data_IF_321159674161
#
_entry.id   IF_321159674161
#
_cell.length_a   1.000
_cell.length_b   1.000
_cell.length_c   1.000
_cell.angle_alpha   90.00
_cell.angle_beta   90.00
_cell.angle_gamma   90.00
#
_symmetry.space_group_name_H-M   'P 1'
#
loop_
_entity.id
_entity.type
_entity.pdbx_description
1 polymer ?
#
# COMPACT_ATOMS: atom_id res chain seq x y z
N UNK A 1 -8.53 -6.09 6.24
CA UNK A 1 -7.24 -5.76 5.58
C UNK A 1 -7.31 -4.38 4.96
N UNK A 2 -6.25 -3.59 5.11
CA UNK A 2 -6.25 -2.25 4.56
C UNK A 2 -5.31 -2.07 3.38
N UNK A 3 -5.65 -1.09 2.54
CA UNK A 3 -4.86 -0.75 1.36
C UNK A 3 -4.42 0.70 1.45
N UNK A 4 -3.11 0.94 1.57
CA UNK A 4 -2.62 2.31 1.69
C UNK A 4 -1.77 2.73 0.49
N UNK A 5 -2.19 3.82 -0.16
CA UNK A 5 -1.48 4.35 -1.32
C UNK A 5 -1.95 5.78 -1.60
N UNK A 6 -1.19 6.50 -2.43
CA UNK A 6 -1.53 7.88 -2.75
C UNK A 6 -1.85 8.04 -4.24
N UNK A 7 -2.91 8.78 -4.53
CA UNK A 7 -3.31 9.03 -5.91
C UNK A 7 -3.44 10.54 -6.17
N UNK A 8 -3.07 10.96 -7.37
CA UNK A 8 -3.15 12.36 -7.74
C UNK A 8 -4.42 12.67 -8.53
N UNK A 9 -4.49 13.86 -9.10
CA UNK A 9 -5.65 14.28 -9.88
C UNK A 9 -6.02 13.20 -10.90
N UNK A 10 -5.02 12.75 -11.65
CA UNK A 10 -5.23 11.73 -12.67
C UNK A 10 -5.49 10.37 -12.04
N UNK A 11 -4.93 10.13 -10.85
CA UNK A 11 -5.12 8.87 -10.17
C UNK A 11 -3.95 7.93 -10.36
N UNK A 12 -2.75 8.49 -10.49
CA UNK A 12 -1.54 7.69 -10.67
C UNK A 12 -1.01 7.21 -9.32
N UNK A 13 -0.07 6.28 -9.35
CA UNK A 13 0.52 5.74 -8.13
C UNK A 13 2.04 5.80 -8.16
N UNK A 14 2.64 5.05 -9.08
CA UNK A 14 4.08 5.04 -9.20
C UNK A 14 4.56 4.61 -10.57
N UNK A 15 5.84 4.24 -10.66
CA UNK A 15 6.41 3.81 -11.92
C UNK A 15 6.62 2.30 -11.93
N UNK A 16 6.93 1.76 -13.11
CA UNK A 16 7.15 0.32 -13.26
C UNK A 16 8.64 0.02 -13.43
N UNK A 17 9.33 0.89 -14.15
CA UNK A 17 10.76 0.69 -14.37
C UNK A 17 11.43 1.92 -14.96
N UNK A 18 11.42 3.01 -14.20
CA UNK A 18 12.04 4.25 -14.64
C UNK A 18 13.13 4.69 -13.67
N UNK A 19 12.85 4.57 -12.38
CA UNK A 19 13.80 4.95 -11.34
C UNK A 19 14.15 6.43 -11.40
N UNK A 20 13.12 7.31 -11.43
CA UNK A 20 13.35 8.76 -11.48
C UNK A 20 13.77 9.32 -10.12
N UNK A 21 12.84 9.29 -9.16
CA UNK A 21 13.11 9.78 -7.81
C UNK A 21 11.85 9.71 -6.96
N UNK A 22 12.01 9.82 -5.65
CA UNK A 22 10.88 9.77 -4.73
C UNK A 22 10.83 11.03 -3.86
N UNK A 23 9.61 11.47 -3.55
CA UNK A 23 9.42 12.66 -2.73
C UNK A 23 9.54 12.31 -1.25
N UNK A 24 9.99 13.28 -0.42
CA UNK A 24 10.14 13.07 1.02
C UNK A 24 8.82 13.08 1.78
N UNK A 25 7.93 13.99 1.37
CA UNK A 25 6.62 14.10 2.01
C UNK A 25 5.69 12.96 1.59
N UNK A 26 5.70 12.65 0.29
CA UNK A 26 4.85 11.58 -0.24
C UNK A 26 5.38 10.20 0.15
N UNK A 27 6.65 10.14 0.54
CA UNK A 27 7.27 8.87 0.94
C UNK A 27 6.97 8.54 2.39
N UNK A 28 6.94 9.57 3.23
CA UNK A 28 6.67 9.39 4.65
C UNK A 28 5.32 8.73 4.89
N UNK A 29 4.33 9.12 4.10
CA UNK A 29 2.98 8.57 4.22
C UNK A 29 2.92 7.14 3.69
N UNK A 30 3.58 6.91 2.55
CA UNK A 30 3.60 5.59 1.93
C UNK A 30 4.00 4.51 2.93
N UNK A 31 4.96 4.82 3.79
CA UNK A 31 5.44 3.88 4.79
C UNK A 31 4.68 4.03 6.11
N UNK A 32 4.73 5.22 6.69
CA UNK A 32 4.08 5.51 7.96
C UNK A 32 2.65 4.97 8.03
N UNK A 33 2.02 4.80 6.87
CA UNK A 33 0.64 4.32 6.82
C UNK A 33 0.44 3.02 7.62
N UNK A 34 1.20 1.97 7.30
CA UNK A 34 1.03 0.69 7.99
C UNK A 34 2.31 0.22 8.69
N UNK A 35 3.37 1.02 8.66
CA UNK A 35 4.62 0.64 9.31
C UNK A 35 4.35 0.11 10.72
N UNK A 36 5.32 -0.60 11.28
CA UNK A 36 5.17 -1.10 12.63
C UNK A 36 4.28 -2.32 12.77
N UNK A 37 3.88 -2.97 11.67
CA UNK A 37 3.03 -4.16 11.77
C UNK A 37 3.29 -5.06 10.54
N UNK A 38 2.39 -6.02 10.29
CA UNK A 38 2.57 -6.93 9.14
C UNK A 38 2.17 -6.25 7.82
N UNK A 39 3.13 -5.60 7.19
CA UNK A 39 2.88 -4.90 5.92
C UNK A 39 3.34 -5.72 4.72
N UNK A 40 2.41 -6.04 3.82
CA UNK A 40 2.71 -6.82 2.63
C UNK A 40 3.35 -5.97 1.54
N UNK A 41 4.07 -6.62 0.62
CA UNK A 41 4.73 -5.94 -0.48
C UNK A 41 5.08 -6.92 -1.60
N UNK A 42 5.10 -6.44 -2.84
CA UNK A 42 5.43 -7.29 -3.96
C UNK A 42 6.91 -7.64 -3.98
N UNK A 43 7.24 -8.82 -4.50
CA UNK A 43 8.64 -9.24 -4.58
C UNK A 43 9.49 -8.12 -5.16
N UNK A 44 9.07 -7.62 -6.32
CA UNK A 44 9.78 -6.54 -6.99
C UNK A 44 9.91 -5.34 -6.05
N UNK A 45 8.88 -5.14 -5.24
CA UNK A 45 8.86 -4.04 -4.30
C UNK A 45 9.86 -4.25 -3.16
N UNK A 46 9.76 -5.39 -2.49
CA UNK A 46 10.65 -5.70 -1.38
C UNK A 46 12.12 -5.51 -1.78
N UNK A 47 12.41 -5.67 -3.06
CA UNK A 47 13.77 -5.52 -3.56
C UNK A 47 14.20 -4.05 -3.51
N UNK A 48 13.55 -3.21 -4.31
CA UNK A 48 13.87 -1.80 -4.37
C UNK A 48 13.73 -1.14 -3.01
N UNK A 49 12.82 -1.66 -2.19
CA UNK A 49 12.57 -1.11 -0.85
C UNK A 49 13.86 -0.62 -0.18
N UNK A 50 13.82 0.60 0.41
CA UNK A 50 14.99 1.20 1.08
C UNK A 50 15.83 0.20 1.86
N UNK A 51 15.21 -0.86 2.36
CA UNK A 51 15.92 -1.86 3.13
C UNK A 51 15.11 -3.16 3.22
N UNK A 52 15.82 -4.27 3.38
CA UNK A 52 15.17 -5.58 3.48
C UNK A 52 15.79 -6.41 4.60
N UNK A 53 15.06 -6.62 5.72
CA UNK A 53 13.71 -6.09 5.91
C UNK A 53 13.71 -4.65 6.38
N UNK A 54 12.51 -4.10 6.60
CA UNK A 54 12.38 -2.72 7.06
C UNK A 54 12.56 -2.63 8.57
N UNK A 55 13.15 -1.53 9.06
CA UNK A 55 13.38 -1.34 10.49
C UNK A 55 12.08 -1.09 11.26
N UNK A 56 11.67 -2.08 12.06
CA UNK A 56 10.45 -1.98 12.86
C UNK A 56 9.20 -2.22 12.01
N UNK A 57 9.38 -2.77 10.82
CA UNK A 57 8.23 -3.02 9.94
C UNK A 57 8.29 -4.42 9.35
N UNK A 58 7.34 -5.27 9.75
CA UNK A 58 7.27 -6.63 9.25
C UNK A 58 6.82 -6.64 7.79
N UNK A 59 7.72 -7.03 6.91
CA UNK A 59 7.43 -7.05 5.48
C UNK A 59 7.14 -8.46 4.97
N UNK A 60 6.41 -8.53 3.86
CA UNK A 60 6.07 -9.80 3.22
C UNK A 60 6.32 -9.73 1.73
N UNK A 61 6.83 -10.82 1.16
CA UNK A 61 7.12 -10.87 -0.27
C UNK A 61 6.14 -11.77 -1.02
N UNK A 62 5.48 -11.20 -2.02
CA UNK A 62 4.51 -11.94 -2.82
C UNK A 62 5.08 -12.28 -4.19
N UNK A 63 5.17 -13.57 -4.50
CA UNK A 63 5.69 -14.01 -5.78
C UNK A 63 5.12 -15.38 -6.17
N UNK A 64 5.10 -15.66 -7.46
CA UNK A 64 4.58 -16.93 -7.97
C UNK A 64 5.52 -18.09 -7.68
N UNK A 65 6.73 -17.79 -7.23
CA UNK A 65 7.71 -18.84 -6.91
C UNK A 65 7.35 -19.55 -5.62
N UNK A 66 7.42 -20.88 -5.64
CA UNK A 66 7.09 -21.68 -4.47
C UNK A 66 8.31 -21.90 -3.57
N UNK A 67 9.44 -21.31 -3.95
CA UNK A 67 10.67 -21.45 -3.17
C UNK A 67 11.29 -20.09 -2.85
N UNK A 68 10.61 -19.01 -3.24
CA UNK A 68 11.10 -17.66 -3.00
C UNK A 68 11.34 -17.42 -1.52
N UNK A 69 12.46 -16.77 -1.20
CA UNK A 69 12.78 -16.46 0.18
C UNK A 69 13.16 -15.01 0.38
N UNK A 70 13.32 -14.69 1.64
CA UNK A 70 13.70 -13.34 2.07
C UNK A 70 14.39 -13.39 3.43
N UNK A 71 15.37 -12.53 3.62
CA UNK A 71 16.10 -12.49 4.89
C UNK A 71 15.28 -11.72 5.93
N UNK A 72 14.61 -12.47 6.81
CA UNK A 72 13.81 -11.85 7.85
C UNK A 72 12.36 -11.65 7.43
N UNK A 73 12.16 -11.25 6.18
CA UNK A 73 10.82 -11.01 5.65
C UNK A 73 10.06 -12.33 5.47
N UNK A 74 8.75 -12.20 5.26
CA UNK A 74 7.89 -13.37 5.05
C UNK A 74 7.63 -13.58 3.56
N UNK A 75 7.62 -14.82 3.12
CA UNK A 75 7.42 -15.12 1.70
C UNK A 75 6.06 -15.76 1.44
N UNK A 76 5.24 -15.06 0.66
CA UNK A 76 3.92 -15.54 0.29
C UNK A 76 3.77 -15.49 -1.23
N UNK A 77 2.74 -16.13 -1.77
CA UNK A 77 2.55 -16.13 -3.22
C UNK A 77 1.25 -15.43 -3.61
N UNK A 78 0.30 -15.34 -2.68
CA UNK A 78 -0.98 -14.70 -2.97
C UNK A 78 -1.64 -14.17 -1.69
N UNK A 79 -2.86 -13.70 -1.84
CA UNK A 79 -3.63 -13.16 -0.72
C UNK A 79 -4.06 -14.27 0.24
N UNK A 80 -3.87 -15.52 -0.15
CA UNK A 80 -4.22 -16.64 0.69
C UNK A 80 -3.06 -16.99 1.61
N UNK A 81 -1.85 -16.82 1.09
CA UNK A 81 -0.63 -17.10 1.85
C UNK A 81 -0.38 -16.02 2.90
N UNK A 82 -0.80 -14.79 2.61
CA UNK A 82 -0.62 -13.70 3.54
C UNK A 82 -1.60 -13.83 4.69
N UNK A 83 -2.87 -14.05 4.36
CA UNK A 83 -3.90 -14.23 5.37
C UNK A 83 -3.53 -15.38 6.29
N UNK A 84 -2.78 -16.33 5.76
CA UNK A 84 -2.35 -17.48 6.53
C UNK A 84 -1.39 -17.04 7.63
N UNK A 85 -0.48 -16.13 7.28
CA UNK A 85 0.46 -15.61 8.26
C UNK A 85 -0.29 -14.81 9.32
N UNK A 86 -1.04 -13.82 8.88
CA UNK A 86 -1.83 -12.98 9.77
C UNK A 86 -2.79 -13.82 10.61
N UNK A 87 -3.11 -15.02 10.11
CA UNK A 87 -4.00 -15.93 10.84
C UNK A 87 -3.29 -16.48 12.07
N UNK A 88 -2.02 -16.82 11.90
CA UNK A 88 -1.21 -17.35 12.99
C UNK A 88 -0.63 -16.21 13.83
N UNK A 89 -0.76 -14.98 13.32
CA UNK A 89 -0.26 -13.81 14.03
C UNK A 89 -1.39 -12.81 14.24
N UNK A 90 -2.40 -13.18 15.06
CA UNK A 90 -3.54 -12.32 15.36
C UNK A 90 -3.16 -11.12 16.22
N UNK A 91 -1.88 -11.03 16.58
CA UNK A 91 -1.39 -9.92 17.40
C UNK A 91 -1.18 -8.66 16.55
N UNK A 92 -0.63 -8.85 15.35
CA UNK A 92 -0.35 -7.73 14.46
C UNK A 92 -1.45 -7.60 13.39
N UNK A 93 -1.49 -6.44 12.75
CA UNK A 93 -2.49 -6.16 11.72
C UNK A 93 -1.94 -6.41 10.31
N UNK A 94 -2.85 -6.60 9.36
CA UNK A 94 -2.46 -6.87 7.98
C UNK A 94 -2.86 -5.73 7.05
N UNK A 95 -1.86 -5.04 6.50
CA UNK A 95 -2.09 -3.95 5.58
C UNK A 95 -1.18 -4.05 4.36
N UNK A 96 -1.79 -4.12 3.18
CA UNK A 96 -1.03 -4.22 1.94
C UNK A 96 -0.50 -2.87 1.48
N UNK A 97 0.79 -2.83 1.14
CA UNK A 97 1.43 -1.61 0.69
C UNK A 97 1.47 -1.54 -0.83
N UNK A 98 1.96 -2.61 -1.45
CA UNK A 98 2.04 -2.65 -2.89
C UNK A 98 2.79 -3.87 -3.41
N UNK A 99 3.12 -3.89 -4.72
CA UNK A 99 2.77 -2.81 -5.62
C UNK A 99 1.44 -3.02 -6.31
N UNK A 100 1.22 -2.32 -7.42
CA UNK A 100 -0.03 -2.44 -8.18
C UNK A 100 -0.40 -3.91 -8.38
N UNK A 101 0.56 -4.71 -8.83
CA UNK A 101 0.33 -6.13 -9.06
C UNK A 101 -0.24 -6.78 -7.80
N UNK A 102 0.18 -6.27 -6.65
CA UNK A 102 -0.28 -6.78 -5.36
C UNK A 102 -1.60 -6.15 -4.95
N UNK A 103 -1.84 -4.93 -5.42
CA UNK A 103 -3.07 -4.21 -5.07
C UNK A 103 -4.31 -4.97 -5.53
N UNK A 104 -4.42 -5.26 -6.83
CA UNK A 104 -5.59 -5.97 -7.34
C UNK A 104 -5.66 -7.41 -6.83
N UNK A 105 -4.60 -7.88 -6.19
CA UNK A 105 -4.58 -9.23 -5.66
C UNK A 105 -5.45 -9.35 -4.41
N UNK A 106 -5.40 -8.33 -3.56
CA UNK A 106 -6.17 -8.33 -2.32
C UNK A 106 -7.42 -7.45 -2.45
N UNK A 107 -7.60 -6.80 -3.60
CA UNK A 107 -8.76 -5.93 -3.82
C UNK A 107 -10.06 -6.63 -3.44
N UNK A 108 -10.11 -7.95 -3.64
CA UNK A 108 -11.31 -8.73 -3.34
C UNK A 108 -11.31 -9.22 -1.89
N UNK A 109 -10.26 -8.89 -1.15
CA UNK A 109 -10.14 -9.31 0.25
C UNK A 109 -10.03 -8.10 1.18
N UNK A 110 -9.50 -7.00 0.65
CA UNK A 110 -9.33 -5.78 1.43
C UNK A 110 -10.63 -5.40 2.15
N UNK A 111 -10.53 -5.21 3.46
CA UNK A 111 -11.68 -4.85 4.27
C UNK A 111 -11.70 -3.35 4.56
N UNK A 112 -10.59 -2.68 4.27
CA UNK A 112 -10.46 -1.25 4.50
C UNK A 112 -9.54 -0.62 3.45
N UNK A 113 -9.87 0.59 3.00
CA UNK A 113 -9.05 1.26 1.99
C UNK A 113 -8.59 2.63 2.47
N UNK A 114 -7.39 3.01 2.04
CA UNK A 114 -6.81 4.30 2.39
C UNK A 114 -6.19 4.94 1.15
N UNK A 115 -6.71 6.10 0.75
CA UNK A 115 -6.19 6.78 -0.43
C UNK A 115 -5.94 8.26 -0.16
N UNK A 116 -4.86 8.79 -0.72
CA UNK A 116 -4.52 10.19 -0.54
C UNK A 116 -4.61 10.94 -1.87
N UNK A 117 -5.73 11.64 -2.06
CA UNK A 117 -5.95 12.39 -3.29
C UNK A 117 -5.11 13.67 -3.28
N UNK A 118 -3.98 13.64 -3.97
CA UNK A 118 -3.09 14.79 -4.03
C UNK A 118 -3.52 15.76 -5.12
N UNK A 119 -3.70 17.03 -4.73
CA UNK A 119 -4.10 18.06 -5.69
C UNK A 119 -3.12 18.17 -6.85
N UNK A 120 -1.83 18.11 -6.53
CA UNK A 120 -0.81 18.20 -7.57
C UNK A 120 -0.77 16.97 -8.44
N UNK A 121 -0.05 17.06 -9.55
CA UNK A 121 0.07 15.94 -10.49
C UNK A 121 1.41 15.24 -10.31
N UNK A 122 1.43 13.94 -10.60
CA UNK A 122 2.65 13.14 -10.48
C UNK A 122 2.90 12.33 -11.75
N UNK A 123 4.18 12.10 -12.05
CA UNK A 123 4.54 11.34 -13.25
C UNK A 123 4.54 9.84 -12.97
N UNK A 124 4.61 9.06 -14.05
CA UNK A 124 4.62 7.62 -13.92
C UNK A 124 3.92 6.92 -15.07
N UNK A 125 4.16 5.61 -15.19
CA UNK A 125 3.55 4.82 -16.26
C UNK A 125 2.61 3.75 -15.69
N UNK A 126 2.51 3.70 -14.37
CA UNK A 126 1.65 2.71 -13.72
C UNK A 126 0.43 3.40 -13.09
N UNK A 127 -0.75 2.89 -13.41
CA UNK A 127 -1.99 3.46 -12.88
C UNK A 127 -2.58 2.55 -11.79
N UNK A 128 -3.50 3.11 -11.02
CA UNK A 128 -4.14 2.37 -9.94
C UNK A 128 -5.09 1.32 -10.50
N UNK A 129 -5.20 0.19 -9.79
CA UNK A 129 -6.06 -0.90 -10.21
C UNK A 129 -7.53 -0.53 -10.04
N UNK A 130 -8.44 -1.30 -10.67
CA UNK A 130 -9.88 -1.05 -10.59
C UNK A 130 -10.47 -1.46 -9.25
N UNK A 131 -10.72 -0.48 -8.40
CA UNK A 131 -11.28 -0.73 -7.08
C UNK A 131 -12.81 -0.75 -7.11
N UNK A 132 -13.40 -1.61 -6.31
CA UNK A 132 -14.85 -1.74 -6.24
C UNK A 132 -15.40 -0.79 -5.17
N UNK A 133 -15.35 0.50 -5.45
CA UNK A 133 -15.84 1.51 -4.52
C UNK A 133 -17.29 1.25 -4.13
N UNK A 134 -18.02 0.56 -5.00
CA UNK A 134 -19.42 0.23 -4.73
C UNK A 134 -19.51 -0.82 -3.64
N UNK A 135 -18.51 -1.69 -3.56
CA UNK A 135 -18.48 -2.75 -2.56
C UNK A 135 -18.02 -2.23 -1.21
N UNK A 136 -17.24 -1.14 -1.23
CA UNK A 136 -16.75 -0.55 0.01
C UNK A 136 -17.59 0.67 0.39
N UNK A 137 -17.28 1.26 1.53
CA UNK A 137 -18.01 2.44 2.01
C UNK A 137 -17.02 3.47 2.56
N UNK A 138 -17.29 4.74 2.29
CA UNK A 138 -16.44 5.83 2.75
C UNK A 138 -16.74 6.16 4.21
N UNK A 139 -15.77 5.92 5.09
CA UNK A 139 -15.93 6.20 6.51
C UNK A 139 -15.34 7.55 6.90
N UNK A 140 -14.44 8.07 6.06
CA UNK A 140 -13.80 9.35 6.33
C UNK A 140 -13.12 9.89 5.07
N UNK A 141 -13.22 11.21 4.88
CA UNK A 141 -12.63 11.86 3.71
C UNK A 141 -12.54 13.36 3.92
N UNK A 142 -11.31 13.87 4.02
CA UNK A 142 -11.10 15.30 4.21
C UNK A 142 -9.79 15.74 3.56
N UNK A 143 -9.88 16.75 2.69
CA UNK A 143 -8.71 17.27 2.00
C UNK A 143 -7.91 18.20 2.90
N UNK A 144 -6.59 18.17 2.74
CA UNK A 144 -5.69 19.01 3.51
C UNK A 144 -4.91 19.96 2.61
N UNK A 145 -5.32 21.22 2.59
CA UNK A 145 -4.65 22.22 1.77
C UNK A 145 -3.44 22.80 2.47
N UNK A 146 -2.26 22.31 2.11
CA UNK A 146 -1.02 22.79 2.71
C UNK A 146 -0.53 24.05 2.00
N UNK A 147 0.60 24.59 2.45
CA UNK A 147 1.16 25.78 1.84
C UNK A 147 1.33 25.60 0.33
N UNK A 148 1.89 24.46 -0.05
CA UNK A 148 2.11 24.15 -1.46
C UNK A 148 0.80 23.68 -2.10
N UNK A 149 0.35 24.34 -3.19
CA UNK A 149 -0.89 23.97 -3.88
C UNK A 149 -0.87 22.53 -4.40
N UNK A 150 0.33 22.05 -4.74
CA UNK A 150 0.48 20.70 -5.26
C UNK A 150 0.73 19.68 -4.16
N UNK A 151 1.17 20.15 -2.99
CA UNK A 151 1.45 19.26 -1.87
C UNK A 151 0.18 18.93 -1.09
N UNK A 152 -0.97 19.36 -1.60
CA UNK A 152 -2.25 19.10 -0.96
C UNK A 152 -2.60 17.63 -1.10
N UNK A 153 -3.56 17.19 -0.31
CA UNK A 153 -4.00 15.80 -0.35
C UNK A 153 -5.26 15.58 0.48
N UNK A 154 -5.98 14.51 0.17
CA UNK A 154 -7.21 14.16 0.88
C UNK A 154 -7.11 12.74 1.44
N UNK A 155 -7.36 12.62 2.74
CA UNK A 155 -7.29 11.32 3.40
C UNK A 155 -8.64 10.62 3.38
N UNK A 156 -8.77 9.60 2.52
CA UNK A 156 -10.01 8.85 2.40
C UNK A 156 -9.89 7.47 3.04
N UNK A 157 -10.78 7.17 3.97
CA UNK A 157 -10.78 5.88 4.64
C UNK A 157 -12.07 5.13 4.33
N UNK A 158 -11.96 4.02 3.61
CA UNK A 158 -13.12 3.23 3.24
C UNK A 158 -13.17 1.92 4.02
N UNK A 159 -14.37 1.43 4.25
CA UNK A 159 -14.57 0.17 4.97
C UNK A 159 -15.46 -0.77 4.17
N UNK A 160 -14.92 -1.93 3.80
CA UNK A 160 -15.66 -2.92 3.02
C UNK A 160 -16.96 -3.32 3.72
N UNK A 161 -18.06 -3.30 2.97
CA UNK A 161 -19.36 -3.68 3.51
C UNK A 161 -19.77 -5.07 3.03
N UNK A 162 -20.97 -5.49 3.39
CA UNK A 162 -21.48 -6.80 2.98
C UNK A 162 -22.68 -6.65 2.05
#
# INVERSE_FOLDING_TARGET
>A
TAFLWAQDRDGLIGKDGHLPWHLPDDLHYFRAQTVGKIMVVGRRTYESFPKRPLPERTNVVLTHQEDYQAQGAVVVHDVAAVFAYAKQHPDQELVIAGGAQIFTAFKDDVDTLLVTRLAGSFEGDTKMIPLNWDDFTKVSSRTVEDTNPALTHTYEVWQKKA
#
